data_IF_953952083794
#
_entry.id   IF_953952083794
#
_cell.length_a   1.000
_cell.length_b   1.000
_cell.length_c   1.000
_cell.angle_alpha   90.00
_cell.angle_beta   90.00
_cell.angle_gamma   90.00
#
_symmetry.space_group_name_H-M   'P 1'
#
loop_
_entity.id
_entity.type
_entity.pdbx_description
1 polymer ?
#
# COMPACT_ATOMS: atom_id res chain seq x y z
N UNK A 1 23.00 -3.62 -15.09
CA UNK A 1 23.56 -3.00 -13.45
C UNK A 1 22.40 -4.27 -12.79
N UNK A 2 22.88 -4.85 -11.75
CA UNK A 2 21.46 -5.10 -10.81
C UNK A 2 21.65 -4.59 -9.60
N UNK A 3 20.64 -3.96 -9.41
CA UNK A 3 20.03 -3.20 -8.25
C UNK A 3 19.85 -4.26 -6.92
N UNK A 4 20.45 -3.60 -5.85
CA UNK A 4 20.92 -4.29 -4.67
C UNK A 4 19.61 -2.92 -3.64
N UNK A 5 19.51 -3.58 -2.49
CA UNK A 5 18.58 -3.30 -1.70
C UNK A 5 19.55 -3.20 0.01
N UNK A 6 19.77 -1.84 0.20
CA UNK A 6 20.50 -2.34 1.86
C UNK A 6 19.65 -2.11 2.83
N UNK A 7 19.86 -3.33 3.73
CA UNK A 7 19.47 -4.07 4.93
C UNK A 7 19.55 -3.09 5.88
N UNK A 8 20.39 -1.68 6.47
CA UNK A 8 19.98 -1.00 7.51
C UNK A 8 19.33 0.06 6.81
N UNK A 9 19.60 1.10 5.94
CA UNK A 9 18.52 1.86 5.80
C UNK A 9 17.49 1.59 4.77
N UNK A 10 17.18 0.56 4.18
CA UNK A 10 16.14 0.20 2.94
C UNK A 10 16.17 0.60 1.84
N UNK A 11 17.44 1.36 1.30
CA UNK A 11 17.63 2.25 0.18
C UNK A 11 17.45 1.59 -1.28
N UNK A 12 16.91 1.33 -1.90
CA UNK A 12 16.97 0.52 -3.12
C UNK A 12 17.72 1.02 -4.41
N UNK A 13 19.03 1.30 -4.96
CA UNK A 13 20.08 1.85 -6.02
C UNK A 13 21.24 0.73 -6.73
N UNK A 14 21.22 1.09 -7.48
CA UNK A 14 23.28 1.06 -7.63
C UNK A 14 23.82 1.11 -6.60
N UNK A 15 24.75 -0.29 -5.77
CA UNK A 15 25.59 0.36 -5.00
C UNK A 15 26.87 1.27 -5.51
N UNK A 16 27.18 1.49 -4.29
CA UNK A 16 28.61 2.39 -4.83
C UNK A 16 29.63 1.91 -4.68
N UNK A 17 30.76 1.86 -5.59
CA UNK A 17 32.12 1.24 -5.66
C UNK A 17 32.73 2.47 -5.01
N UNK A 18 33.69 2.34 -4.02
CA UNK A 18 35.08 3.06 -3.06
C UNK A 18 35.76 1.93 -2.33
N UNK A 19 37.02 2.19 -2.87
CA UNK A 19 38.20 1.38 -2.97
C UNK A 19 38.49 -0.01 -2.88
N UNK A 20 37.37 -1.13 -4.27
CA UNK A 20 36.77 -1.86 -4.04
C UNK A 20 36.01 -2.63 -3.25
N UNK A 21 35.49 -1.54 -2.58
CA UNK A 21 34.30 -2.15 -1.24
C UNK A 21 32.70 -1.52 -2.18
N UNK A 22 32.03 -2.57 -1.96
CA UNK A 22 30.47 -1.94 -2.51
C UNK A 22 29.90 -1.74 -1.54
N UNK A 23 29.36 -0.39 -1.27
CA UNK A 23 28.61 0.23 -0.57
C UNK A 23 27.33 0.70 -0.39
N UNK A 24 25.98 0.60 0.45
CA UNK A 24 24.81 1.74 -0.13
C UNK A 24 25.42 3.23 0.06
N UNK A 25 25.31 3.73 -1.58
CA UNK A 25 24.97 5.00 -2.08
C UNK A 25 23.86 5.92 -1.21
N UNK A 26 23.13 5.07 -0.24
CA UNK A 26 22.34 6.47 0.75
C UNK A 26 23.44 6.47 2.34
N UNK A 27 23.35 5.62 3.02
CA UNK A 27 24.17 4.98 3.89
C UNK A 27 25.82 4.90 4.17
N UNK A 28 26.33 4.33 3.35
CA UNK A 28 27.62 4.11 3.48
C UNK A 28 27.77 2.22 3.72
N UNK A 29 26.62 1.72 4.42
CA UNK A 29 26.40 0.16 4.86
C UNK A 29 26.94 -0.48 3.64
N UNK A 30 28.08 -1.81 4.31
CA UNK A 30 28.38 -2.74 3.44
C UNK A 30 27.17 -3.79 3.68
N UNK A 31 25.73 -3.44 3.91
CA UNK A 31 24.95 -4.65 4.36
C UNK A 31 24.08 -4.67 3.29
N UNK A 32 24.66 -5.07 2.23
CA UNK A 32 23.49 -5.07 0.77
C UNK A 32 23.20 -6.48 0.13
N UNK A 33 21.79 -6.46 -0.21
CA UNK A 33 21.53 -7.73 -0.73
C UNK A 33 21.01 -7.43 -2.33
N UNK A 34 21.52 -8.23 -2.99
CA UNK A 34 21.07 -8.29 -4.85
C UNK A 34 19.57 -8.44 -4.54
N UNK A 35 18.88 -7.46 -5.18
CA UNK A 35 17.16 -7.25 -5.52
C UNK A 35 17.05 -8.57 -6.25
N UNK A 36 16.98 -9.80 -5.90
CA UNK A 36 16.63 -10.97 -6.51
C UNK A 36 15.13 -10.89 -7.02
N UNK A 37 14.53 -11.39 -8.06
CA UNK A 37 13.58 -11.30 -9.02
C UNK A 37 12.11 -12.54 -7.82
N UNK A 38 11.78 -12.01 -6.86
CA UNK A 38 10.42 -12.95 -6.45
C UNK A 38 10.77 -14.06 -5.71
N UNK A 39 10.70 -13.99 -4.10
CA UNK A 39 10.04 -14.69 -3.28
C UNK A 39 11.22 -14.69 -1.95
N UNK A 40 10.28 -14.53 -0.53
CA UNK A 40 10.71 -14.61 0.66
C UNK A 40 11.65 -13.80 1.07
N UNK A 41 11.04 -12.11 0.85
CA UNK A 41 11.84 -11.32 1.81
C UNK A 41 10.65 -11.23 2.79
N UNK A 42 10.99 -11.25 4.17
CA UNK A 42 10.24 -11.08 5.36
C UNK A 42 9.65 -9.85 5.26
N UNK A 43 8.17 -9.43 5.19
CA UNK A 43 7.15 -8.33 5.74
C UNK A 43 7.21 -7.71 7.15
N UNK A 44 7.58 -6.59 7.17
CA UNK A 44 7.39 -5.86 8.24
C UNK A 44 6.20 -6.44 8.48
N UNK A 45 5.57 -6.79 10.26
CA UNK A 45 4.22 -7.27 10.40
C UNK A 45 3.28 -5.47 10.54
N UNK A 46 4.19 -4.45 10.51
CA UNK A 46 3.54 -3.38 10.82
C UNK A 46 2.80 -3.24 9.23
N UNK A 47 3.32 -3.75 7.92
CA UNK A 47 2.86 -3.32 6.78
C UNK A 47 1.67 -4.29 6.52
N UNK A 48 1.93 -5.61 7.13
CA UNK A 48 0.56 -6.82 7.02
C UNK A 48 -0.60 -6.13 7.42
N UNK A 49 0.11 -5.41 8.72
CA UNK A 49 -1.40 -4.82 9.56
C UNK A 49 -2.07 -3.64 8.88
N UNK A 50 -1.27 -3.07 8.18
CA UNK A 50 -1.58 -1.83 7.57
C UNK A 50 -2.59 -2.33 6.29
N UNK A 51 -1.94 -3.41 5.59
CA UNK A 51 -2.90 -4.11 4.39
C UNK A 51 -4.17 -4.43 4.82
N UNK A 52 -4.18 -5.48 6.07
CA UNK A 52 -5.26 -5.53 6.95
C UNK A 52 -6.32 -4.25 7.07
N UNK A 53 -5.59 -3.35 7.60
CA UNK A 53 -6.97 -2.32 7.97
C UNK A 53 -6.97 -1.59 6.86
N UNK A 54 -6.37 -1.51 5.84
CA UNK A 54 -7.12 -0.99 4.55
C UNK A 54 -8.05 -2.13 3.61
N UNK A 55 -8.19 -2.93 4.01
CA UNK A 55 -8.94 -4.20 3.54
C UNK A 55 -10.03 -4.50 4.24
N UNK A 56 -9.91 -4.04 5.66
CA UNK A 56 -11.49 -3.66 6.54
C UNK A 56 -12.18 -2.18 6.24
N UNK A 57 -11.37 -1.13 6.11
CA UNK A 57 -11.67 -0.15 5.94
C UNK A 57 -12.89 -0.18 4.18
N UNK A 58 -11.72 -0.51 3.38
CA UNK A 58 -12.60 -0.84 2.32
C UNK A 58 -13.96 -1.59 2.25
N UNK A 59 -14.07 -2.94 3.34
CA UNK A 59 -15.08 -3.91 2.95
C UNK A 59 -16.44 -2.85 3.62
N UNK A 60 -15.83 -1.77 4.73
CA UNK A 60 -16.82 -1.28 5.25
C UNK A 60 -17.50 -0.17 4.49
N UNK A 61 -16.29 0.26 3.37
CA UNK A 61 -16.93 1.23 2.43
C UNK A 61 -18.26 0.39 1.62
N UNK A 62 -17.78 -0.56 1.24
CA UNK A 62 -18.83 -1.62 0.46
C UNK A 62 -20.02 -1.86 0.65
N UNK A 63 -20.11 -2.10 2.67
CA UNK A 63 -20.97 -2.39 3.14
C UNK A 63 -22.17 -1.18 2.82
N UNK A 64 -21.42 -0.07 3.53
CA UNK A 64 -22.32 1.11 3.10
C UNK A 64 -22.69 1.87 1.84
N UNK A 65 -21.82 1.28 0.89
CA UNK A 65 -22.50 1.81 -0.50
C UNK A 65 -23.87 0.66 -0.88
N UNK A 66 -23.66 -1.05 -0.45
CA UNK A 66 -24.49 -1.58 -0.83
C UNK A 66 -26.28 -1.40 0.16
N UNK A 67 -25.88 -0.77 1.47
CA UNK A 67 -26.98 0.32 1.96
C UNK A 67 -27.43 1.44 1.40
N UNK A 68 -27.00 2.11 0.66
CA UNK A 68 -27.55 3.20 -0.06
C UNK A 68 -27.84 3.06 -1.29
N UNK A 69 -27.68 1.39 -2.30
CA UNK A 69 -27.96 1.31 -3.28
C UNK A 69 -29.52 0.50 -3.09
N UNK A 70 -29.60 -0.35 -1.73
CA UNK A 70 -30.72 -0.60 -1.50
C UNK A 70 -31.71 -0.17 -1.04
N UNK A 71 -31.45 0.88 -0.72
CA UNK A 71 -32.28 2.27 -0.09
C UNK A 71 -32.47 3.09 -1.26
N UNK A 72 -31.99 3.40 -2.86
CA UNK A 72 -32.53 3.64 -3.81
C UNK A 72 -33.40 3.00 -4.53
N UNK A 73 -32.64 1.93 -4.26
CA UNK A 73 -34.01 0.63 -5.30
C UNK A 73 -35.34 0.70 -4.48
N UNK A 74 -35.61 0.72 -3.17
CA UNK A 74 -36.74 0.64 -2.50
C UNK A 74 -37.19 2.05 -2.65
N UNK A 75 -36.44 3.20 -3.21
CA UNK A 75 -37.22 4.59 -3.21
C UNK A 75 -37.41 4.01 -4.32
N UNK A 76 -37.19 3.38 -5.60
CA UNK A 76 -37.50 3.70 -7.04
C UNK A 76 -36.61 4.38 -8.27
N UNK A 77 -35.67 5.19 -7.61
CA UNK A 77 -35.07 6.15 -8.41
C UNK A 77 -33.25 6.38 -7.40
N UNK A 78 -32.55 6.43 -8.42
CA UNK A 78 -31.12 7.07 -8.17
C UNK A 78 -30.84 8.28 -8.42
N UNK A 79 -31.34 9.07 -7.23
CA UNK A 79 -30.91 10.79 -7.40
C UNK A 79 -29.84 11.40 -6.79
N UNK A 80 -29.36 12.70 -6.83
CA UNK A 80 -28.75 13.24 -6.50
C UNK A 80 -28.55 12.96 -5.11
N UNK A 81 -29.39 13.01 -3.79
CA UNK A 81 -28.82 12.72 -2.29
C UNK A 81 -28.15 11.33 -2.60
N UNK A 82 -28.55 10.46 -3.62
CA UNK A 82 -27.58 8.78 -3.25
C UNK A 82 -26.29 9.17 -3.52
N UNK A 83 -25.94 9.92 -5.03
CA UNK A 83 -24.71 10.18 -5.76
C UNK A 83 -24.00 10.95 -4.33
N UNK A 84 -24.72 11.83 -3.09
CA UNK A 84 -23.48 12.10 -2.26
C UNK A 84 -23.54 11.79 -1.34
N UNK A 85 -24.56 10.99 -1.07
CA UNK A 85 -24.24 9.30 0.45
C UNK A 85 -22.77 8.73 -0.18
N UNK A 86 -23.54 8.10 -1.73
CA UNK A 86 -21.94 7.53 -2.35
C UNK A 86 -20.42 7.71 -2.24
N UNK A 87 -20.78 9.40 -2.70
CA UNK A 87 -19.35 9.97 -2.42
C UNK A 87 -18.73 10.49 -1.32
N UNK A 88 -19.59 10.69 -0.12
CA UNK A 88 -19.09 10.76 1.03
C UNK A 88 -18.40 9.28 1.94
N UNK A 89 -19.26 8.35 1.42
CA UNK A 89 -18.98 6.72 1.73
C UNK A 89 -17.35 6.43 1.10
N UNK A 90 -17.35 6.63 -0.10
CA UNK A 90 -16.04 6.57 -0.66
C UNK A 90 -14.95 7.21 0.06
N UNK A 91 -15.01 8.48 0.02
CA UNK A 91 -14.10 9.70 0.98
C UNK A 91 -13.79 9.44 2.57
N UNK A 92 -14.36 8.20 2.96
CA UNK A 92 -14.50 7.75 4.05
C UNK A 92 -14.76 8.40 5.41
N UNK A 93 -15.88 9.29 4.82
CA UNK A 93 -16.78 10.28 5.94
C UNK A 93 -18.47 9.26 6.48
N UNK A 94 -18.05 8.07 6.48
CA UNK A 94 -19.45 7.30 6.53
C UNK A 94 -19.96 7.37 8.17
#
# INVERSE_FOLDING_TARGET
>A
MERSSCMECGHIGQPMELGGETLCGNCGSRSLVPCGTGADRPVPMRVLRAAEGQALAWKKRAEGLSRVVNKAIANGHLGAPYAGEARRIMAGGA
#
